data_IF_592600129114
#
_entry.id   IF_592600129114
#
_cell.length_a   1.000
_cell.length_b   1.000
_cell.length_c   1.000
_cell.angle_alpha   90.00
_cell.angle_beta   90.00
_cell.angle_gamma   90.00
#
_symmetry.space_group_name_H-M   'P 1'
#
loop_
_entity.id
_entity.type
_entity.pdbx_description
1 polymer ?
#
# COMPACT_ATOMS: atom_id res chain seq x y z
N UNK A 1 -8.01 30.27 44.90
CA UNK A 1 -7.63 28.78 45.47
C UNK A 1 -7.93 28.20 44.28
N UNK A 2 -7.14 28.29 43.15
CA UNK A 2 -7.54 27.37 41.67
C UNK A 2 -7.33 25.94 41.70
N UNK A 3 -8.16 24.78 41.55
CA UNK A 3 -8.56 23.77 40.11
C UNK A 3 -7.61 22.89 41.09
N UNK A 4 -8.16 21.40 40.97
CA UNK A 4 -8.08 19.91 41.10
C UNK A 4 -6.81 19.93 39.67
N UNK A 5 -5.55 19.53 40.50
CA UNK A 5 -4.77 19.03 39.16
C UNK A 5 -5.41 17.44 37.96
N UNK A 6 -4.72 17.19 37.19
CA UNK A 6 -4.75 15.85 36.55
C UNK A 6 -6.38 15.44 35.78
N UNK A 7 -6.48 16.65 34.74
CA UNK A 7 -6.54 15.90 33.54
C UNK A 7 -6.72 14.21 33.21
N UNK A 8 -7.05 13.66 32.66
CA UNK A 8 -7.02 12.49 31.29
C UNK A 8 -6.43 11.59 31.51
N UNK A 9 -6.41 10.35 31.81
CA UNK A 9 -5.66 9.56 31.75
C UNK A 9 -6.13 8.94 30.58
N UNK A 10 -5.89 9.42 28.87
CA UNK A 10 -6.90 8.79 27.82
C UNK A 10 -5.71 8.27 27.76
N UNK A 11 -6.10 6.78 26.93
CA UNK A 11 -5.66 5.49 26.36
C UNK A 11 -4.26 5.82 25.62
N UNK A 12 -3.78 4.43 25.83
CA UNK A 12 -2.90 4.08 24.58
C UNK A 12 -2.00 4.69 23.08
N UNK A 13 -0.43 4.44 23.19
CA UNK A 13 -0.04 4.61 21.94
C UNK A 13 1.54 3.70 21.63
N UNK A 14 1.42 3.33 21.06
CA UNK A 14 2.95 2.27 21.29
C UNK A 14 4.14 3.53 20.80
N UNK A 15 4.91 3.10 21.51
CA UNK A 15 6.46 3.99 21.73
C UNK A 15 6.90 3.97 20.36
N UNK A 16 7.33 5.38 20.12
CA UNK A 16 7.85 5.92 18.71
C UNK A 16 9.06 6.06 19.70
N UNK A 17 10.44 5.20 18.90
CA UNK A 17 11.63 5.58 19.07
C UNK A 17 12.03 7.26 18.85
N UNK A 18 13.24 8.19 19.06
CA UNK A 18 14.33 8.83 18.41
C UNK A 18 13.69 9.56 17.08
N UNK A 19 13.46 8.48 15.87
CA UNK A 19 14.02 8.74 14.65
C UNK A 19 12.38 9.15 14.60
N UNK A 20 11.30 8.94 14.72
CA UNK A 20 10.05 9.15 14.51
C UNK A 20 9.54 7.72 14.28
N UNK A 21 10.28 6.72 14.44
CA UNK A 21 9.56 5.54 13.83
C UNK A 21 8.88 4.82 14.91
N UNK A 22 7.87 4.07 14.90
CA UNK A 22 7.71 3.23 15.77
C UNK A 22 8.62 2.17 16.15
N UNK A 23 8.92 1.64 17.48
CA UNK A 23 10.29 0.96 17.68
C UNK A 23 9.69 -0.50 17.33
N UNK A 24 8.29 -0.66 16.58
CA UNK A 24 8.08 -1.81 15.70
C UNK A 24 8.28 -2.13 14.12
N UNK A 25 8.67 -1.00 14.20
CA UNK A 25 9.56 -0.98 12.53
C UNK A 25 8.76 -0.73 11.47
N UNK A 26 7.08 -0.23 11.93
CA UNK A 26 6.05 0.05 10.64
C UNK A 26 6.65 0.19 9.44
N UNK A 27 6.19 -0.12 8.49
CA UNK A 27 6.65 -0.16 6.75
C UNK A 27 6.39 1.46 6.50
N UNK A 28 7.39 1.89 5.69
CA UNK A 28 7.50 3.23 5.19
C UNK A 28 7.24 3.28 3.82
N UNK A 29 6.51 3.96 3.02
CA UNK A 29 6.90 4.05 1.75
C UNK A 29 8.51 4.84 1.32
N UNK A 30 9.35 4.44 0.70
CA UNK A 30 10.74 4.94 0.69
C UNK A 30 10.96 4.81 -0.57
N UNK A 31 10.18 4.01 -1.74
CA UNK A 31 10.73 4.07 -3.29
C UNK A 31 10.64 5.11 -3.72
N UNK A 32 9.58 5.81 -3.57
CA UNK A 32 8.86 6.70 -4.47
C UNK A 32 7.69 6.74 -5.09
N UNK A 33 7.18 7.92 -5.82
CA UNK A 33 5.81 7.48 -6.01
C UNK A 33 5.92 6.43 -6.97
N UNK A 34 4.61 5.54 -7.46
CA UNK A 34 4.25 4.14 -7.93
C UNK A 34 4.21 4.93 -9.50
N UNK A 35 5.09 4.59 -10.40
CA UNK A 35 4.29 5.19 -11.20
C UNK A 35 3.22 4.54 -12.40
N UNK A 36 2.42 5.42 -13.12
CA UNK A 36 1.30 5.29 -13.48
C UNK A 36 1.45 3.85 -14.71
N UNK A 37 0.17 3.31 -14.81
CA UNK A 37 0.37 2.36 -15.66
C UNK A 37 -0.55 2.30 -16.90
N UNK A 38 0.19 1.48 -17.99
CA UNK A 38 -0.65 1.36 -18.64
C UNK A 38 -1.31 -0.51 -19.01
N UNK A 39 -2.23 -0.68 -19.71
CA UNK A 39 -2.39 -1.98 -20.11
C UNK A 39 -3.74 -1.87 -21.57
N UNK A 40 -3.63 -3.05 -22.24
CA UNK A 40 -4.15 -3.11 -23.45
C UNK A 40 -5.75 -4.27 -22.80
N UNK A 41 -6.87 -3.65 -23.25
CA UNK A 41 -7.87 -5.01 -23.03
C UNK A 41 -7.68 -5.85 -23.37
N UNK A 42 -7.97 -7.72 -22.90
CA UNK A 42 -7.77 -8.90 -23.12
C UNK A 42 -6.49 -8.99 -23.07
N UNK A 43 -5.23 -8.74 -22.74
CA UNK A 43 -4.28 -8.65 -22.93
C UNK A 43 -3.41 -8.71 -21.64
N UNK A 44 -2.59 -9.95 -21.67
CA UNK A 44 -2.17 -10.00 -20.13
C UNK A 44 -0.68 -8.91 -19.94
N UNK A 45 -0.79 -7.98 -18.62
CA UNK A 45 0.22 -7.21 -18.60
C UNK A 45 1.44 -7.51 -18.15
N UNK A 46 2.72 -6.96 -18.17
CA UNK A 46 4.20 -6.80 -17.36
C UNK A 46 3.84 -7.12 -16.18
N UNK A 47 3.70 -8.01 -15.34
CA UNK A 47 4.54 -8.30 -14.13
C UNK A 47 4.54 -7.15 -13.46
N UNK A 48 3.84 -5.95 -12.50
CA UNK A 48 4.55 -5.15 -11.46
C UNK A 48 5.05 -5.26 -10.51
N UNK A 49 5.97 -5.25 -9.81
CA UNK A 49 6.79 -5.41 -9.01
C UNK A 49 6.45 -3.71 -7.71
N UNK A 50 5.69 -4.15 -6.81
CA UNK A 50 5.38 -2.79 -6.34
C UNK A 50 6.00 -2.93 -4.61
N UNK A 51 6.33 -4.16 -4.24
CA UNK A 51 7.19 -4.31 -3.14
C UNK A 51 8.21 -4.18 -2.81
N UNK A 52 9.31 -3.09 -3.70
CA UNK A 52 10.49 -2.31 -3.44
C UNK A 52 10.37 -1.29 -2.62
N UNK A 53 8.84 -0.37 -2.93
CA UNK A 53 8.78 0.73 -3.24
C UNK A 53 8.29 0.95 -1.57
N UNK A 54 8.13 -0.21 -0.90
CA UNK A 54 7.63 -0.47 0.70
C UNK A 54 9.36 -1.05 1.11
N UNK A 55 9.55 -0.23 2.59
CA UNK A 55 10.39 -0.78 3.05
C UNK A 55 10.46 -0.94 4.72
N UNK A 56 10.88 -1.35 5.41
CA UNK A 56 10.08 -2.09 6.93
C UNK A 56 11.59 -2.69 7.54
N UNK A 57 11.77 -1.86 8.87
CA UNK A 57 12.92 -2.57 9.96
C UNK A 57 12.18 -3.26 10.66
N UNK A 58 11.07 -3.74 10.53
CA UNK A 58 10.38 -4.79 11.14
C UNK A 58 11.06 -6.21 11.29
N UNK A 59 10.73 -7.39 11.97
CA UNK A 59 11.33 -8.88 11.90
C UNK A 59 10.28 -9.22 11.28
N UNK A 60 9.06 -9.05 10.78
CA UNK A 60 7.92 -9.75 10.80
C UNK A 60 7.93 -9.36 8.79
N UNK A 61 7.70 -10.05 8.11
CA UNK A 61 7.40 -9.85 6.69
C UNK A 61 5.96 -8.96 6.34
N UNK A 62 6.28 -8.29 5.34
CA UNK A 62 5.38 -7.59 4.43
C UNK A 62 4.19 -8.09 3.87
N UNK A 63 3.21 -7.38 4.49
CA UNK A 63 1.52 -8.57 3.43
C UNK A 63 1.19 -7.16 2.47
N UNK A 64 1.10 -7.36 1.53
CA UNK A 64 0.71 -6.52 0.28
C UNK A 64 -0.71 -6.49 -0.14
N UNK A 65 -1.56 -5.56 -0.22
CA UNK A 65 -2.57 -5.22 -0.86
C UNK A 65 -2.70 -4.51 -2.00
N UNK A 66 -3.75 -4.63 -2.98
CA UNK A 66 -4.54 -3.57 -4.16
C UNK A 66 -5.90 -2.98 -3.88
N UNK A 67 -6.48 -2.01 -4.30
CA UNK A 67 -7.46 -1.58 -4.40
C UNK A 67 -7.50 -1.25 -5.49
N UNK A 68 -9.08 -1.19 -6.20
CA UNK A 68 -8.65 -0.12 -7.41
C UNK A 68 -8.64 -0.86 -8.73
N UNK A 69 -8.11 -1.98 -8.78
CA UNK A 69 -7.33 -2.41 -9.66
C UNK A 69 -8.29 -2.79 -10.89
N UNK A 70 -7.74 -2.56 -12.12
CA UNK A 70 -8.59 -3.19 -13.67
C UNK A 70 -9.00 -4.51 -12.98
N UNK A 71 -10.18 -5.17 -14.05
CA UNK A 71 -10.74 -6.13 -13.73
C UNK A 71 -9.92 -7.60 -14.53
N UNK A 72 -9.91 -8.29 -13.67
CA UNK A 72 -8.64 -9.35 -14.54
C UNK A 72 -7.06 -9.74 -14.15
N UNK A 73 -6.53 -7.85 -12.79
CA UNK A 73 -5.88 -8.08 -12.33
C UNK A 73 -6.07 -8.07 -10.87
N UNK A 74 -4.53 -9.03 -10.75
CA UNK A 74 -4.68 -9.05 -8.69
C UNK A 74 -3.05 -9.27 -8.41
N UNK A 75 -3.52 -8.62 -7.46
CA UNK A 75 -1.95 -8.54 -6.40
C UNK A 75 -1.81 -9.63 -6.15
N UNK A 76 -0.32 -10.34 -5.07
CA UNK A 76 -0.01 -11.21 -4.83
C UNK A 76 0.39 -11.15 -3.76
N UNK A 77 -0.44 -11.01 -2.59
CA UNK A 77 -0.02 -10.04 -1.03
C UNK A 77 1.27 -10.76 -0.48
N UNK A 78 2.34 -11.89 -1.13
CA UNK A 78 3.15 -12.20 -0.16
C UNK A 78 4.58 -11.49 -1.57
N UNK A 79 4.56 -11.35 -2.08
CA UNK A 79 5.71 -10.82 -3.51
C UNK A 79 5.00 -9.56 -3.95
N UNK A 80 3.92 -8.85 -3.37
CA UNK A 80 3.55 -7.01 -4.22
C UNK A 80 3.62 -7.20 -5.76
N UNK A 81 3.49 -8.15 -6.08
CA UNK A 81 3.44 -8.17 -7.54
C UNK A 81 2.16 -8.36 -8.23
N UNK A 82 1.49 -7.03 -8.70
CA UNK A 82 0.23 -7.25 -9.84
C UNK A 82 0.81 -7.78 -11.05
N UNK A 83 -0.62 -9.38 -11.67
CA UNK A 83 -0.37 -9.44 -12.34
C UNK A 83 -1.57 -9.92 -13.09
N UNK A 84 -1.66 -10.73 -14.45
CA UNK A 84 -3.23 -10.89 -14.92
C UNK A 84 -3.63 -10.54 -16.42
N UNK A 85 -4.20 -10.53 -16.90
CA UNK A 85 -4.78 -9.87 -18.29
C UNK A 85 -6.28 -9.34 -18.13
N UNK A 86 -6.30 -7.51 -18.70
CA UNK A 86 -7.08 -7.13 -18.18
C UNK A 86 -8.37 -7.27 -18.94
N UNK A 87 -9.65 -7.30 -18.14
CA UNK A 87 -11.07 -7.81 -18.63
C UNK A 87 -11.50 -7.08 -19.59
N UNK A 88 -12.34 -7.24 -20.56
CA UNK A 88 -13.12 -7.01 -21.40
C UNK A 88 -14.12 -5.89 -21.04
N UNK A 89 -14.39 -4.58 -21.83
CA UNK A 89 -15.30 -3.72 -21.65
C UNK A 89 -14.22 -2.54 -20.87
N UNK A 90 -13.37 -2.07 -20.44
CA UNK A 90 -12.63 -1.27 -20.08
C UNK A 90 -11.89 -0.36 -20.62
N UNK A 91 -11.79 -0.36 -22.11
CA UNK A 91 -10.88 0.09 -22.64
C UNK A 91 -11.19 1.77 -23.14
N UNK A 92 -10.42 2.22 -22.25
CA UNK A 92 -10.39 4.18 -22.80
C UNK A 92 -10.44 4.73 -20.72
N UNK A 93 -10.23 3.50 -20.20
CA UNK A 93 -11.10 3.73 -18.44
C UNK A 93 -9.56 3.83 -17.67
N UNK A 94 -9.52 5.06 -16.58
CA UNK A 94 -8.70 4.86 -15.74
C UNK A 94 -8.95 4.95 -14.48
N UNK A 95 -8.66 3.70 -13.85
CA UNK A 95 -8.43 3.48 -12.77
C UNK A 95 -7.43 3.70 -11.59
N UNK A 96 -7.83 4.47 -10.26
CA UNK A 96 -7.04 5.07 -8.94
C UNK A 96 -6.70 3.33 -8.22
N UNK A 97 -5.61 2.86 -8.77
CA UNK A 97 -5.17 1.68 -7.84
C UNK A 97 -4.47 2.55 -6.62
N UNK A 98 -5.06 1.59 -5.29
CA UNK A 98 -4.40 1.88 -4.07
C UNK A 98 -3.33 0.67 -3.58
N UNK A 99 -2.17 0.95 -3.23
CA UNK A 99 -1.34 -0.39 -2.97
C UNK A 99 -1.13 0.07 -1.17
N UNK A 100 -0.78 -1.11 -0.53
CA UNK A 100 -0.08 -1.05 0.83
C UNK A 100 0.63 -2.14 1.28
N UNK A 101 1.33 -1.83 1.82
CA UNK A 101 2.22 -2.93 2.65
C UNK A 101 1.87 -2.55 4.48
N UNK A 102 1.22 -4.19 4.90
CA UNK A 102 1.27 -3.81 6.28
C UNK A 102 2.38 -4.54 7.33
N UNK A 103 2.62 -4.42 7.94
CA UNK A 103 3.44 -5.19 8.78
C UNK A 103 2.74 -6.40 10.00
N UNK A 104 3.36 -7.30 10.29
CA UNK A 104 2.45 -8.18 11.41
C UNK A 104 2.31 -7.29 12.21
N UNK A 105 2.39 -6.05 12.62
CA UNK A 105 1.91 -5.00 13.95
C UNK A 105 0.32 -4.38 13.95
N UNK A 106 -0.02 -4.21 12.12
CA UNK A 106 -1.05 -3.95 11.56
C UNK A 106 -0.95 -2.33 11.01
N UNK A 107 0.14 -2.12 11.64
CA UNK A 107 0.46 -0.26 10.79
C UNK A 107 0.46 -1.14 8.73
N UNK A 108 -0.49 -0.16 8.14
CA UNK A 108 -0.62 0.04 6.76
C UNK A 108 -0.10 1.20 6.08
N UNK A 109 0.97 1.67 5.17
CA UNK A 109 0.86 2.78 4.27
C UNK A 109 0.80 2.30 3.22
N UNK A 110 -0.12 3.29 2.60
CA UNK A 110 -0.85 3.12 0.99
C UNK A 110 -0.23 4.30 0.08
N UNK A 111 -0.19 3.65 -0.98
CA UNK A 111 0.07 4.65 -2.20
C UNK A 111 -0.46 4.35 -3.33
N UNK A 112 -0.90 5.31 -4.10
CA UNK A 112 -1.94 5.80 -5.04
C UNK A 112 -1.05 5.75 -6.20
N UNK A 113 -1.72 5.49 -7.61
CA UNK A 113 -0.95 5.24 -9.00
C UNK A 113 -2.36 4.99 -9.58
N UNK A 114 -2.29 5.49 -11.30
CA UNK A 114 -3.12 5.33 -12.26
C UNK A 114 -2.67 4.03 -12.79
N UNK A 115 -4.00 3.26 -13.56
CA UNK A 115 -3.57 2.42 -14.46
C UNK A 115 -4.87 2.59 -15.29
N UNK A 116 -4.11 3.26 -17.01
CA UNK A 116 -5.26 3.67 -18.03
C UNK A 116 -5.03 2.27 -19.09
N UNK A 117 -6.67 2.04 -19.29
CA UNK A 117 -6.66 0.75 -20.30
C UNK A 117 -6.99 0.98 -21.58
N UNK A 118 -5.94 0.71 -22.38
CA UNK A 118 -5.80 1.10 -23.59
C UNK A 118 -6.63 0.09 -24.39
N UNK A 119 -7.36 0.30 -25.81
CA UNK A 119 -8.26 -0.25 -26.60
C UNK A 119 -7.44 -1.63 -27.33
#
# INVERSE_FOLDING_TARGET
>A
MAGPRSQRHLREVQGVDSSGQGIDGAPVFSGGPIADQTGTVSVAVTPLDVSGEFTSNSVQDLKFAAGGLPKGLTMDSVTGIISGTVGIGQEGMKFACLTSAKDGFGVAYSNAFAWTIDP
#
